data_IF_899732797798
#
_entry.id   IF_899732797798
#
_cell.length_a   1.000
_cell.length_b   1.000
_cell.length_c   1.000
_cell.angle_alpha   90.00
_cell.angle_beta   90.00
_cell.angle_gamma   90.00
#
_symmetry.space_group_name_H-M   'P 1'
#
loop_
_entity.id
_entity.type
_entity.pdbx_description
1 polymer ?
#
# COMPACT_ATOMS: atom_id res chain seq x y z
N UNK A 1 16.15 8.03 7.72
CA UNK A 1 14.82 7.48 7.10
C UNK A 1 15.14 6.02 7.34
N UNK A 2 13.53 5.03 7.85
CA UNK A 2 13.84 3.57 8.14
C UNK A 2 13.61 3.06 6.82
N UNK A 3 14.30 2.01 6.30
CA UNK A 3 14.41 1.39 5.67
C UNK A 3 13.41 0.12 6.32
N UNK A 4 12.10 0.06 5.39
CA UNK A 4 10.73 -0.93 6.20
C UNK A 4 11.17 -2.58 5.24
N UNK A 5 11.42 -3.58 6.09
CA UNK A 5 12.14 -5.10 5.79
C UNK A 5 10.58 -5.29 5.43
N UNK A 6 9.65 -5.27 4.97
CA UNK A 6 8.50 -6.14 4.16
C UNK A 6 7.99 -4.71 3.21
N UNK A 7 7.32 -5.18 2.07
CA UNK A 7 6.44 -4.46 0.68
C UNK A 7 4.78 -4.04 1.72
N UNK A 8 4.73 -5.15 2.38
CA UNK A 8 3.01 -4.53 3.16
C UNK A 8 3.21 -2.95 4.12
N UNK A 9 4.55 -2.94 4.97
CA UNK A 9 4.77 -1.82 5.46
C UNK A 9 5.23 -1.08 4.84
N UNK A 10 5.86 -0.81 3.50
CA UNK A 10 6.36 0.36 2.88
C UNK A 10 4.67 0.88 2.00
N UNK A 11 4.19 -0.49 1.60
CA UNK A 11 2.72 0.06 1.23
C UNK A 11 1.47 0.69 1.58
N UNK A 12 1.75 0.60 3.25
CA UNK A 12 0.76 1.36 4.46
C UNK A 12 1.46 3.04 4.28
N UNK A 13 2.93 2.58 4.75
CA UNK A 13 3.62 4.09 4.88
C UNK A 13 3.72 4.80 3.84
N UNK A 14 3.51 4.33 1.99
CA UNK A 14 2.93 5.62 1.46
C UNK A 14 1.69 6.09 1.28
N UNK A 15 0.52 5.01 1.66
CA UNK A 15 -0.58 5.55 1.63
C UNK A 15 -1.40 6.58 2.83
N UNK A 16 -0.37 6.08 4.14
CA UNK A 16 -0.30 7.26 5.61
C UNK A 16 0.07 8.47 4.51
N UNK A 17 1.03 8.81 3.80
CA UNK A 17 1.72 9.96 3.31
C UNK A 17 0.78 10.29 2.05
N UNK A 18 -0.07 9.62 1.45
CA UNK A 18 -1.09 10.11 0.57
C UNK A 18 -0.76 10.07 -0.87
N UNK A 19 0.58 8.91 -0.98
CA UNK A 19 1.25 8.30 -2.52
C UNK A 19 0.34 8.07 -3.35
N UNK A 20 -0.74 7.31 -2.66
CA UNK A 20 -1.98 7.36 -3.71
C UNK A 20 -3.78 7.46 -3.46
N UNK A 21 -3.15 9.08 -3.09
CA UNK A 21 -4.20 10.03 -3.41
C UNK A 21 -4.32 10.28 -5.40
N UNK A 22 -3.76 9.95 -6.07
CA UNK A 22 -3.79 10.06 -7.77
C UNK A 22 -3.37 8.39 -8.43
N UNK A 23 -4.27 8.08 -8.95
CA UNK A 23 -3.86 6.54 -9.92
C UNK A 23 -2.11 6.99 -9.81
N UNK A 24 -2.09 5.94 -9.37
CA UNK A 24 -0.51 5.53 -9.62
C UNK A 24 0.02 4.18 -10.38
N UNK A 25 1.05 4.12 -11.03
CA UNK A 25 1.19 2.61 -11.63
C UNK A 25 2.43 2.00 -11.06
N UNK A 26 2.18 0.70 -11.18
CA UNK A 26 3.09 -0.16 -10.67
C UNK A 26 4.71 0.49 -10.88
N UNK A 27 5.23 0.91 -12.14
CA UNK A 27 6.29 1.67 -12.07
C UNK A 27 6.94 2.73 -11.72
N UNK A 28 5.81 3.88 -11.29
CA UNK A 28 6.08 4.78 -9.82
C UNK A 28 6.07 4.75 -8.91
N UNK A 29 5.14 3.52 -8.38
CA UNK A 29 5.34 2.98 -7.04
C UNK A 29 6.73 1.88 -6.97
N UNK A 30 7.63 1.43 -7.66
CA UNK A 30 8.59 0.95 -7.53
C UNK A 30 9.83 1.61 -7.38
N UNK A 31 9.70 2.98 -7.96
CA UNK A 31 10.75 4.00 -8.23
C UNK A 31 10.43 4.53 -6.63
N UNK A 32 9.40 5.45 -6.54
CA UNK A 32 9.41 5.57 -5.40
C UNK A 32 9.71 4.71 -3.90
N UNK A 33 9.65 3.42 -3.82
CA UNK A 33 10.54 2.37 -3.35
C UNK A 33 11.55 2.77 -3.20
N UNK A 34 12.31 2.37 -4.25
CA UNK A 34 13.70 2.45 -4.27
C UNK A 34 14.56 3.26 -3.77
N UNK A 35 14.04 4.58 -4.25
CA UNK A 35 14.45 6.22 -3.97
C UNK A 35 14.44 6.59 -2.13
N UNK A 36 13.35 5.64 -1.87
CA UNK A 36 13.49 5.49 -0.16
C UNK A 36 14.45 4.21 0.59
N UNK A 37 15.34 3.77 -0.44
CA UNK A 37 16.16 2.62 -0.63
C UNK A 37 15.05 1.29 0.09
N UNK A 38 14.40 1.31 -0.55
CA UNK A 38 13.45 -0.60 -0.35
C UNK A 38 13.16 -0.93 -1.44
N UNK A 39 13.96 -1.87 -2.18
CA UNK A 39 13.82 -2.70 -3.00
C UNK A 39 13.12 -3.64 -3.16
N UNK A 40 12.35 -4.11 -3.33
CA UNK A 40 11.18 -5.11 -3.09
C UNK A 40 11.29 -5.90 -4.50
N UNK A 41 11.20 -7.65 -4.63
CA UNK A 41 10.75 -8.17 -5.89
C UNK A 41 9.25 -7.40 -6.50
N UNK A 42 9.52 -7.54 -7.49
CA UNK A 42 8.29 -7.77 -8.60
C UNK A 42 7.06 -8.16 -8.10
N UNK A 43 7.21 -9.71 -8.01
CA UNK A 43 6.27 -10.24 -7.90
C UNK A 43 6.10 -10.35 -6.03
N UNK A 44 6.32 -10.07 -5.65
CA UNK A 44 6.17 -9.55 -3.75
C UNK A 44 5.20 -8.07 -3.92
N UNK A 45 5.67 -7.32 -4.53
CA UNK A 45 5.35 -5.98 -4.43
C UNK A 45 3.77 -6.23 -5.03
N UNK A 46 3.66 -6.66 -6.14
CA UNK A 46 2.90 -6.96 -7.11
C UNK A 46 1.45 -7.69 -6.06
N UNK A 47 1.97 -9.16 -5.31
CA UNK A 47 1.14 -9.16 -4.58
C UNK A 47 0.75 -9.03 -3.26
N UNK A 48 1.25 -8.16 -2.60
CA UNK A 48 0.77 -7.13 -1.71
C UNK A 48 -0.22 -5.91 -2.01
N UNK A 49 -0.28 -5.67 -3.03
CA UNK A 49 -0.96 -4.49 -4.24
C UNK A 49 -2.41 -5.07 -4.77
N UNK A 50 -1.93 -6.67 -5.20
CA UNK A 50 -3.66 -6.91 -5.29
C UNK A 50 -4.72 -7.44 -3.96
N UNK A 51 -3.71 -7.87 -2.55
CA UNK A 51 -3.87 -8.03 -1.22
C UNK A 51 -4.35 -7.03 -0.58
N UNK A 52 -4.23 -5.81 -0.88
CA UNK A 52 -4.24 -4.17 -0.41
C UNK A 52 -5.41 -3.59 -0.27
N UNK A 53 -6.63 -4.00 0.70
CA UNK A 53 -8.05 -3.62 0.57
C UNK A 53 -8.25 -2.32 1.18
N UNK A 54 -7.18 -1.56 1.08
CA UNK A 54 -7.26 0.00 1.18
C UNK A 54 -6.82 0.83 0.08
N UNK A 55 -6.86 0.05 -1.06
CA UNK A 55 -6.40 0.33 -2.57
C UNK A 55 -7.16 -0.05 -3.43
N UNK A 56 -7.41 0.76 -4.25
CA UNK A 56 -8.24 0.21 -5.44
C UNK A 56 -7.53 0.32 -6.47
N UNK A 57 -7.70 -0.80 -7.34
CA UNK A 57 -6.96 -1.11 -8.64
C UNK A 57 -7.74 -1.15 -10.01
N UNK A 58 -7.32 -0.67 -11.02
CA UNK A 58 -8.07 -0.11 -11.99
C UNK A 58 -7.02 -0.86 -13.45
N UNK A 59 -7.54 -0.79 -14.26
CA UNK A 59 -7.14 -1.52 -15.87
C UNK A 59 -6.84 -2.42 -16.12
N UNK A 60 -5.50 -2.92 -16.73
CA UNK A 60 -5.51 -5.00 -17.10
C UNK A 60 -4.14 -5.01 -16.64
N UNK A 61 -4.02 -6.45 -17.13
CA UNK A 61 -2.44 -6.87 -17.17
C UNK A 61 -1.31 -5.82 -17.95
N UNK A 62 -0.66 -5.54 -16.85
CA UNK A 62 0.45 -4.84 -17.29
C UNK A 62 0.34 -3.77 -17.10
N UNK A 63 -0.65 -2.81 -17.40
CA UNK A 63 -1.04 -1.45 -17.11
C UNK A 63 -1.74 -1.32 -15.93
N UNK A 64 -1.81 -2.33 -15.13
CA UNK A 64 -2.76 -1.72 -13.51
C UNK A 64 -2.50 -0.22 -13.33
N UNK A 65 -3.32 0.13 -12.22
CA UNK A 65 -3.43 1.38 -11.43
C UNK A 65 -3.85 1.14 -10.19
N UNK A 66 -3.06 2.02 -9.49
CA UNK A 66 -3.99 2.01 -7.93
C UNK A 66 -3.67 3.52 -7.24
N UNK A 67 -4.91 3.45 -6.76
CA UNK A 67 -5.34 4.52 -5.88
C UNK A 67 -5.88 4.58 -4.37
N UNK A 68 -6.13 5.17 -3.33
CA UNK A 68 -6.88 4.63 -2.31
C UNK A 68 -8.10 4.85 -2.40
N UNK A 69 -9.01 4.10 -1.53
CA UNK A 69 -10.05 4.02 -1.45
C UNK A 69 -10.83 4.53 -0.59
N UNK A 70 -9.99 5.02 0.32
CA UNK A 70 -9.72 5.54 1.59
C UNK A 70 -9.31 6.73 1.76
N UNK A 71 -9.36 7.75 2.37
CA UNK A 71 -7.88 8.60 3.07
C UNK A 71 -7.31 7.63 4.10
N UNK A 72 -6.31 7.54 4.80
CA UNK A 72 -5.84 7.14 6.01
C UNK A 72 -6.36 7.99 7.30
N UNK A 73 -7.48 7.30 7.49
CA UNK A 73 -8.00 7.03 9.19
C UNK A 73 -7.38 6.66 10.06
N UNK A 74 -6.59 7.45 10.71
CA UNK A 74 -5.83 6.70 11.78
C UNK A 74 -6.84 5.96 12.09
N UNK A 75 -7.42 4.61 12.29
CA UNK A 75 -8.40 3.36 12.66
C UNK A 75 -8.33 3.43 13.63
N UNK A 76 -8.79 4.72 14.90
CA UNK A 76 -8.79 4.60 16.31
C UNK A 76 -9.23 3.07 16.43
N UNK A 77 -8.94 2.47 17.07
CA UNK A 77 -9.00 0.81 17.03
C UNK A 77 -9.92 0.87 17.86
N UNK A 78 -11.53 0.45 16.92
CA UNK A 78 -12.05 -0.23 17.74
C UNK A 78 -11.65 -1.87 17.60
N UNK A 79 -10.92 -2.09 18.55
CA UNK A 79 -11.28 -3.05 19.36
C UNK A 79 -12.58 -3.87 19.69
N UNK A 80 -13.43 -4.32 18.99
CA UNK A 80 -14.40 -5.34 19.41
C UNK A 80 -14.21 -5.83 21.02
N UNK A 81 -15.12 -5.54 22.04
CA UNK A 81 -15.20 -5.27 23.55
C UNK A 81 -15.22 -7.16 23.52
N UNK A 82 -14.14 -7.82 23.85
CA UNK A 82 -14.16 -9.55 24.16
C UNK A 82 -15.45 -8.91 25.32
N UNK A 83 -16.64 -9.75 24.64
CA UNK A 83 -17.62 -10.59 25.31
C UNK A 83 -17.04 -11.67 26.54
N UNK A 84 -16.87 -11.55 27.61
CA UNK A 84 -16.82 -12.44 28.52
C UNK A 84 -18.28 -12.57 28.97
N UNK A 85 -18.15 -14.19 29.12
CA UNK A 85 -19.51 -15.14 29.45
C UNK A 85 -19.48 -15.07 30.68
#
# INVERSE_FOLDING_TARGET
MKIVKTPTKALKILWKEGFFKEWRKFPEITIYLAKRGNNFPPPDLGMVLKFAKHLTRRGKRGSYEYTQKYPFAKEEKHEKPKKNN
#
